data_IF_118994644565
#
_entry.id   IF_118994644565
#
_cell.length_a   1.000
_cell.length_b   1.000
_cell.length_c   1.000
_cell.angle_alpha   90.00
_cell.angle_beta   90.00
_cell.angle_gamma   90.00
#
_symmetry.space_group_name_H-M   'P 1'
#
loop_
_entity.id
_entity.type
_entity.pdbx_description
1 polymer ?
#
# COMPACT_ATOMS: atom_id res chain seq x y z
N UNK A 1 24.51 28.88 28.43
CA UNK A 1 23.22 27.53 27.28
C UNK A 1 23.08 26.80 28.48
N UNK A 2 21.93 26.35 28.34
CA UNK A 2 20.84 25.59 29.86
C UNK A 2 20.58 23.94 29.24
N UNK A 3 21.61 22.81 29.42
CA UNK A 3 21.13 21.69 28.92
C UNK A 3 19.53 21.08 28.88
N UNK A 4 19.18 22.24 28.83
CA UNK A 4 17.60 21.71 29.06
C UNK A 4 16.65 21.79 28.03
N UNK A 5 17.09 22.43 26.57
CA UNK A 5 16.37 23.14 25.33
C UNK A 5 16.88 22.22 24.56
N UNK A 6 16.99 20.88 24.58
CA UNK A 6 16.46 19.85 23.99
C UNK A 6 14.82 19.33 23.46
N UNK A 7 14.50 19.89 22.13
CA UNK A 7 13.25 19.30 22.26
C UNK A 7 13.09 18.03 22.33
N UNK A 8 11.98 17.70 23.19
CA UNK A 8 11.66 16.42 23.15
C UNK A 8 11.05 15.72 22.09
N UNK A 9 11.94 14.86 21.48
CA UNK A 9 12.02 14.35 19.98
C UNK A 9 10.37 14.20 19.97
N UNK A 10 9.47 14.48 19.33
CA UNK A 10 8.07 15.17 18.95
C UNK A 10 7.91 13.16 18.91
N UNK A 11 7.16 12.51 19.50
CA UNK A 11 6.45 11.20 19.03
C UNK A 11 6.05 11.16 17.80
N UNK A 12 6.82 10.22 17.21
CA UNK A 12 6.41 9.70 15.59
C UNK A 12 5.13 9.82 15.18
N UNK A 13 4.15 11.21 14.56
CA UNK A 13 2.99 11.22 14.84
C UNK A 13 2.40 10.36 13.71
N UNK A 14 2.79 9.41 13.04
CA UNK A 14 2.25 8.74 11.81
C UNK A 14 2.73 9.66 10.59
N UNK A 15 2.21 9.13 9.87
CA UNK A 15 1.54 9.48 8.51
C UNK A 15 0.42 9.51 8.23
N UNK A 16 -0.65 10.96 8.15
CA UNK A 16 -2.06 10.96 7.87
C UNK A 16 -2.26 11.33 6.61
N UNK A 17 -2.58 10.39 5.74
CA UNK A 17 -3.48 10.93 4.29
C UNK A 17 -4.87 10.59 4.41
N UNK A 18 -5.80 11.67 3.91
CA UNK A 18 -7.32 11.63 3.44
C UNK A 18 -8.01 10.88 5.20
N UNK A 19 -7.32 12.04 6.32
CA UNK A 19 -8.10 11.41 7.69
C UNK A 19 -7.55 10.20 8.46
N UNK A 20 -6.98 9.76 7.53
CA UNK A 20 -6.58 7.95 8.08
C UNK A 20 -4.94 8.12 9.04
N UNK A 21 -4.87 8.10 9.70
CA UNK A 21 -3.35 8.12 10.55
C UNK A 21 -2.93 6.84 10.39
N UNK A 22 -1.19 6.12 9.65
CA UNK A 22 -0.41 5.35 9.57
C UNK A 22 0.27 5.22 10.79
N UNK A 23 1.09 4.16 10.94
CA UNK A 23 2.11 4.16 11.98
C UNK A 23 3.39 4.16 10.94
N UNK A 24 2.78 3.22 9.80
CA UNK A 24 4.21 3.36 8.50
C UNK A 24 4.28 4.45 7.62
N UNK A 25 5.40 4.96 7.54
CA UNK A 25 5.72 5.91 6.53
C UNK A 25 6.33 4.95 5.22
N UNK A 26 6.26 4.21 5.18
CA UNK A 26 6.47 3.17 3.85
C UNK A 26 5.31 2.38 3.29
N UNK A 27 5.01 3.05 2.31
CA UNK A 27 4.33 2.19 1.19
C UNK A 27 4.99 1.10 0.23
N UNK A 28 4.24 -0.27 0.01
CA UNK A 28 4.77 -1.19 -0.72
C UNK A 28 3.75 -1.52 -2.03
N UNK A 29 4.98 -2.00 -3.14
CA UNK A 29 3.86 -2.16 -4.23
C UNK A 29 3.71 -3.50 -4.71
N UNK A 30 2.49 -4.42 -5.13
CA UNK A 30 2.60 -5.63 -5.17
C UNK A 30 3.10 -6.03 -6.95
N UNK A 31 3.51 -5.48 -7.42
CA UNK A 31 3.76 -6.42 -8.77
C UNK A 31 5.09 -6.71 -9.03
N UNK A 32 6.00 -7.11 -8.33
CA UNK A 32 7.15 -7.76 -8.96
C UNK A 32 7.77 -8.67 -7.78
N UNK A 33 6.89 -9.27 -6.94
CA UNK A 33 7.06 -10.31 -5.95
C UNK A 33 7.08 -11.86 -7.10
N UNK A 34 7.23 -12.45 -6.70
CA UNK A 34 7.46 -14.29 -7.45
C UNK A 34 6.33 -15.11 -7.41
N UNK A 35 5.31 -14.90 -6.40
CA UNK A 35 4.30 -15.18 -5.65
C UNK A 35 3.41 -14.16 -5.15
N UNK A 36 2.34 -14.78 -4.44
CA UNK A 36 1.31 -14.05 -3.53
C UNK A 36 2.21 -14.48 -2.25
N UNK A 37 2.94 -15.62 -1.83
CA UNK A 37 3.26 -16.42 -0.83
C UNK A 37 4.68 -15.01 -0.42
N UNK A 38 5.48 -14.80 -1.38
CA UNK A 38 6.50 -13.81 -1.20
C UNK A 38 5.81 -12.21 -1.19
N UNK A 39 5.02 -12.07 -2.10
CA UNK A 39 4.33 -11.00 -2.08
C UNK A 39 3.48 -10.39 -0.11
N UNK A 40 3.36 -11.03 0.25
CA UNK A 40 2.66 -11.30 1.64
C UNK A 40 3.83 -11.32 2.34
N UNK A 41 4.55 -12.30 2.27
CA UNK A 41 5.84 -12.21 3.27
C UNK A 41 6.78 -10.85 3.81
N UNK A 42 6.82 -10.07 2.77
CA UNK A 42 7.57 -9.02 2.15
C UNK A 42 7.19 -7.75 2.49
N UNK A 43 5.21 -7.97 2.28
CA UNK A 43 4.66 -7.01 2.81
C UNK A 43 4.59 -6.84 3.94
N UNK A 44 4.39 -8.47 5.33
CA UNK A 44 4.93 -8.29 6.61
C UNK A 44 5.79 -7.88 7.27
N UNK A 45 6.96 -8.21 6.26
CA UNK A 45 8.15 -8.26 6.98
C UNK A 45 8.26 -6.09 6.68
N UNK A 46 8.08 -5.63 6.21
CA UNK A 46 7.98 -4.11 5.58
C UNK A 46 7.36 -3.31 6.76
N UNK A 47 6.48 -3.77 7.75
CA UNK A 47 5.61 -3.55 8.19
C UNK A 47 4.95 -2.38 7.73
N UNK A 48 4.53 -2.03 6.25
CA UNK A 48 3.80 -1.37 5.83
C UNK A 48 2.34 -1.66 5.63
N UNK A 49 1.72 -0.34 6.45
CA UNK A 49 0.24 -0.26 6.15
C UNK A 49 -0.45 0.06 5.18
N UNK A 50 0.03 0.21 4.12
CA UNK A 50 -0.58 0.41 2.58
C UNK A 50 0.37 -0.28 1.50
N UNK A 51 -0.06 -1.00 0.73
CA UNK A 51 -0.07 -1.92 -0.67
C UNK A 51 -0.65 -1.11 -1.42
N UNK A 52 0.09 -0.52 -2.72
CA UNK A 52 -0.15 -0.20 -4.05
C UNK A 52 -0.68 -1.14 -5.36
N UNK A 53 -1.66 -1.13 -6.02
CA UNK A 53 -1.76 -2.34 -6.82
C UNK A 53 -2.08 -1.57 -8.23
N UNK A 54 -1.49 -2.09 -9.25
CA UNK A 54 -1.64 -1.71 -10.81
C UNK A 54 -3.08 -2.91 -10.67
N UNK A 55 -4.18 -2.21 -11.10
CA UNK A 55 -5.45 -3.10 -10.82
C UNK A 55 -5.98 -4.10 -12.23
N UNK A 56 -5.02 -3.49 -13.64
CA UNK A 56 -4.62 -4.13 -15.20
C UNK A 56 -3.69 -5.50 -14.89
N UNK A 57 -3.37 -5.50 -13.44
CA UNK A 57 -1.86 -6.46 -13.77
C UNK A 57 -2.44 -7.53 -12.68
N UNK A 58 -2.91 -7.21 -11.44
CA UNK A 58 -2.98 -8.46 -10.32
C UNK A 58 -4.27 -8.50 -10.20
N UNK A 59 -4.91 -9.64 -9.95
CA UNK A 59 -6.03 -10.30 -9.44
C UNK A 59 -6.71 -9.48 -7.84
N UNK A 60 -7.42 -8.88 -7.96
CA UNK A 60 -8.32 -7.99 -6.87
C UNK A 60 -9.41 -8.60 -6.47
N UNK A 61 -10.06 -9.63 -7.11
CA UNK A 61 -11.20 -10.12 -6.98
C UNK A 61 -12.35 -10.26 -8.69
N UNK A 62 -11.46 -9.62 -9.24
CA UNK A 62 -12.29 -9.63 -10.83
C UNK A 62 -12.04 -10.71 -11.50
N UNK A 63 -11.19 -12.02 -11.16
CA UNK A 63 -11.32 -12.81 -11.50
C UNK A 63 -11.83 -14.22 -10.59
N UNK A 64 -12.84 -14.47 -10.09
CA UNK A 64 -13.34 -15.41 -9.22
C UNK A 64 -12.34 -16.70 -9.07
N UNK A 65 -11.77 -17.30 -10.20
CA UNK A 65 -11.09 -18.63 -10.61
C UNK A 65 -10.01 -18.33 -10.55
N UNK A 66 -9.51 -17.31 -10.24
CA UNK A 66 -7.73 -16.76 -10.19
C UNK A 66 -7.24 -16.59 -8.56
N UNK A 67 -5.81 -16.78 -8.35
CA UNK A 67 -5.50 -16.25 -7.04
C UNK A 67 -6.12 -14.76 -6.94
N UNK A 68 -6.39 -13.75 -5.36
CA UNK A 68 -6.52 -12.92 -5.47
C UNK A 68 -5.19 -12.33 -4.55
N UNK A 69 -4.96 -11.41 -5.08
CA UNK A 69 -4.09 -10.53 -4.00
C UNK A 69 -4.56 -10.37 -2.74
N UNK A 70 -6.18 -9.80 -2.20
CA UNK A 70 -6.35 -10.17 -1.36
C UNK A 70 -6.34 -11.04 -0.32
N UNK A 71 -6.65 -11.94 -0.51
CA UNK A 71 -6.36 -13.25 -0.20
C UNK A 71 -5.24 -13.40 0.59
N UNK A 72 -3.80 -12.25 0.68
CA UNK A 72 -2.56 -12.42 1.27
C UNK A 72 -2.57 -11.40 1.68
N UNK A 73 -2.83 -10.22 1.49
CA UNK A 73 -2.99 -8.71 1.69
C UNK A 73 -4.62 -8.24 1.96
N UNK A 74 -5.51 -8.78 3.01
CA UNK A 74 -7.05 -8.40 3.23
C UNK A 74 -6.80 -6.83 3.40
N UNK A 75 -8.43 -6.31 3.27
CA UNK A 75 -8.02 -5.37 3.44
C UNK A 75 -8.68 -4.71 5.05
N UNK A 76 -9.11 -5.92 5.67
CA UNK A 76 -9.19 -6.10 7.30
C UNK A 76 -7.43 -5.48 7.95
N UNK A 77 -6.76 -5.38 7.55
CA UNK A 77 -5.56 -5.65 7.80
C UNK A 77 -4.36 -4.42 7.06
N UNK A 78 -4.58 -3.74 6.10
CA UNK A 78 -3.78 -2.95 5.03
C UNK A 78 -4.73 -1.84 4.03
N UNK A 79 -4.50 -1.09 3.92
CA UNK A 79 -5.19 0.05 3.43
C UNK A 79 -4.72 -0.34 1.58
N UNK A 80 -5.78 -0.81 1.02
CA UNK A 80 -5.03 -1.40 -0.99
C UNK A 80 -5.58 0.04 -1.30
N UNK A 81 -4.22 0.79 -2.05
CA UNK A 81 -4.29 1.89 -3.03
C UNK A 81 -4.39 1.31 -4.46
N UNK A 82 -5.15 1.51 -5.14
CA UNK A 82 -5.04 0.91 -6.40
C UNK A 82 -4.49 1.77 -7.02
N UNK A 83 -3.71 2.37 -8.21
CA UNK A 83 -2.77 3.06 -8.86
C UNK A 83 -2.79 2.71 -10.67
N UNK A 84 -2.47 3.50 -11.72
CA UNK A 84 -2.64 3.80 -12.75
C UNK A 84 -1.60 3.19 -13.39
N UNK A 85 -0.98 2.30 -12.85
CA UNK A 85 0.32 1.86 -13.69
C UNK A 85 -0.27 0.58 -15.07
N UNK A 86 0.01 1.07 -15.91
CA UNK A 86 0.48 0.78 -17.33
C UNK A 86 -0.86 1.94 -18.11
N UNK A 87 -1.46 2.90 -17.94
CA UNK A 87 -2.06 3.77 -18.64
C UNK A 87 -1.15 4.75 -19.42
N UNK A 88 -1.21 4.99 -20.32
CA UNK A 88 -0.44 5.62 -21.25
C UNK A 88 -1.53 7.48 -21.36
N UNK A 89 -2.41 7.43 -21.39
CA UNK A 89 -2.82 8.70 -21.11
C UNK A 89 -3.86 8.80 -20.11
N UNK A 90 -4.42 10.29 -19.91
CA UNK A 90 -5.75 10.52 -18.85
C UNK A 90 -6.82 9.98 -19.00
N UNK A 91 -7.28 9.51 -20.07
CA UNK A 91 -8.80 8.72 -20.50
C UNK A 91 -8.33 7.34 -19.47
N UNK A 92 -7.61 6.85 -20.05
CA UNK A 92 -6.89 5.44 -19.67
C UNK A 92 -6.97 5.15 -18.02
N UNK A 93 -6.64 6.29 -17.40
CA UNK A 93 -6.13 6.35 -15.85
C UNK A 93 -7.00 6.79 -15.47
N UNK A 94 -8.33 7.47 -15.68
CA UNK A 94 -9.49 7.87 -15.69
C UNK A 94 -10.31 6.84 -15.09
N UNK A 95 -10.76 5.83 -16.36
CA UNK A 95 -11.38 4.84 -16.63
C UNK A 95 -10.89 3.54 -15.69
N UNK A 96 -9.84 2.97 -15.32
CA UNK A 96 -9.06 2.52 -14.38
C UNK A 96 -9.36 2.88 -12.67
N UNK A 97 -9.65 3.49 -12.47
CA UNK A 97 -10.29 4.21 -11.16
C UNK A 97 -11.30 4.87 -11.04
N UNK A 98 -12.32 4.68 -12.34
CA UNK A 98 -13.31 5.48 -11.48
C UNK A 98 -14.51 4.13 -11.01
#
# INVERSE_FOLDING_TARGET
MNMNDTPALTADAGLTIAGKTYNSRLLVGSGKYKDLNETREATEASGADIITVAIRRVNIGQDPNAPSLLDVVPPSRYTILPNTAGCYNAEDAVYTLQ
#
